data_IF_753231910187
#
_entry.id   IF_753231910187
#
_cell.length_a   1.000
_cell.length_b   1.000
_cell.length_c   1.000
_cell.angle_alpha   90.00
_cell.angle_beta   90.00
_cell.angle_gamma   90.00
#
_symmetry.space_group_name_H-M   'P 1'
#
loop_
_entity.id
_entity.type
_entity.pdbx_description
1 polymer ?
#
# COMPACT_ATOMS: atom_id res chain seq x y z
N UNK A 1 28.02 67.77 -49.37
CA UNK A 1 26.40 67.22 -49.12
C UNK A 1 26.15 65.78 -48.71
N UNK A 2 25.14 65.23 -48.14
CA UNK A 2 24.63 64.73 -47.23
C UNK A 2 24.97 63.04 -47.54
N UNK A 3 25.30 62.10 -46.54
CA UNK A 3 24.90 60.89 -45.81
C UNK A 3 23.57 60.34 -46.60
N UNK A 4 22.77 59.17 -46.39
CA UNK A 4 23.47 57.60 -46.47
C UNK A 4 22.96 56.85 -47.35
N UNK A 5 23.35 55.50 -47.35
CA UNK A 5 22.69 53.95 -47.40
C UNK A 5 23.30 52.98 -48.76
N UNK A 6 23.92 51.58 -48.37
CA UNK A 6 23.07 50.60 -47.81
C UNK A 6 24.23 49.51 -47.85
N UNK A 7 24.72 49.20 -46.12
CA UNK A 7 25.43 47.81 -45.98
C UNK A 7 25.20 46.49 -47.17
N UNK A 8 26.04 46.35 -47.82
CA UNK A 8 25.87 44.85 -48.59
C UNK A 8 26.95 44.22 -47.69
N UNK A 9 26.03 43.41 -46.57
CA UNK A 9 26.42 42.89 -45.95
C UNK A 9 26.48 41.09 -47.10
N UNK A 10 27.89 40.51 -47.12
CA UNK A 10 27.68 39.45 -47.79
C UNK A 10 27.83 38.46 -46.47
N UNK A 11 26.28 38.15 -46.27
CA UNK A 11 26.30 36.79 -45.45
C UNK A 11 24.97 35.77 -46.65
N UNK A 12 25.66 35.02 -46.38
CA UNK A 12 25.19 33.47 -47.24
C UNK A 12 23.69 33.40 -46.76
N UNK A 13 22.87 33.15 -47.52
CA UNK A 13 21.59 32.81 -47.32
C UNK A 13 22.03 31.79 -46.41
N UNK A 14 21.07 32.00 -45.43
CA UNK A 14 20.56 31.26 -44.62
C UNK A 14 20.36 30.00 -45.06
N UNK A 15 20.88 28.93 -44.91
CA UNK A 15 20.75 27.61 -45.57
C UNK A 15 19.22 26.66 -44.49
N UNK A 16 18.13 27.20 -45.07
CA UNK A 16 17.30 26.28 -44.01
C UNK A 16 18.06 25.19 -43.88
N UNK A 17 18.94 25.24 -42.78
CA UNK A 17 19.19 23.68 -42.11
C UNK A 17 18.06 23.06 -42.11
N UNK A 18 17.04 22.30 -42.53
CA UNK A 18 16.26 21.25 -42.47
C UNK A 18 16.68 20.74 -41.24
N UNK A 19 15.54 21.32 -40.46
CA UNK A 19 14.85 21.16 -39.39
C UNK A 19 13.85 20.39 -39.53
N UNK A 20 13.97 19.14 -39.95
CA UNK A 20 14.25 17.22 -39.85
C UNK A 20 13.62 17.69 -38.59
N UNK A 21 12.38 18.18 -37.87
CA UNK A 21 11.57 17.68 -36.35
C UNK A 21 12.68 16.44 -36.09
N UNK A 22 13.44 16.91 -35.72
CA UNK A 22 14.06 15.15 -34.78
C UNK A 22 12.72 15.15 -33.59
N UNK A 23 11.31 15.27 -33.97
CA UNK A 23 10.75 13.92 -33.67
C UNK A 23 11.80 12.84 -32.79
N UNK A 24 11.92 12.80 -31.47
CA UNK A 24 12.32 11.75 -31.12
C UNK A 24 11.56 10.95 -30.83
N UNK A 25 11.36 9.72 -31.76
CA UNK A 25 10.66 9.07 -31.26
C UNK A 25 10.20 8.67 -30.21
N UNK A 26 8.53 8.65 -29.68
CA UNK A 26 8.36 8.56 -27.87
C UNK A 26 8.93 7.40 -27.79
N UNK A 27 10.24 7.01 -27.27
CA UNK A 27 10.32 5.54 -26.67
C UNK A 27 9.50 5.30 -25.83
N UNK A 28 8.37 4.98 -26.05
CA UNK A 28 7.54 3.96 -25.00
C UNK A 28 7.64 3.41 -23.93
N UNK A 29 7.96 4.08 -22.97
CA UNK A 29 8.56 3.20 -22.00
C UNK A 29 7.84 2.08 -21.24
N UNK A 30 7.88 0.67 -22.40
CA UNK A 30 7.56 -0.19 -21.99
C UNK A 30 7.32 -0.97 -20.69
N UNK A 31 8.59 -0.94 -20.08
CA UNK A 31 9.27 -1.27 -19.22
C UNK A 31 8.58 -0.55 -18.18
N UNK A 32 8.15 0.50 -17.83
CA UNK A 32 7.32 1.21 -16.62
C UNK A 32 5.90 0.68 -16.70
N UNK A 33 5.27 0.49 -17.98
CA UNK A 33 3.77 -0.68 -18.03
C UNK A 33 4.07 -1.72 -17.70
N UNK A 34 5.04 -2.77 -17.62
CA UNK A 34 5.32 -3.97 -17.24
C UNK A 34 5.38 -3.80 -15.24
N UNK A 35 6.30 -2.97 -15.27
CA UNK A 35 6.13 -2.46 -13.55
C UNK A 35 4.82 -2.78 -13.28
N UNK A 36 4.39 -1.65 -13.49
CA UNK A 36 2.71 -1.19 -12.90
C UNK A 36 1.52 -2.23 -13.21
N UNK A 37 1.78 -3.45 -14.07
CA UNK A 37 0.93 -4.38 -13.98
C UNK A 37 1.69 -5.06 -13.07
N UNK A 38 2.74 -5.67 -12.80
CA UNK A 38 3.77 -6.34 -11.55
C UNK A 38 2.63 -5.65 -9.90
N UNK A 39 2.63 -4.23 -9.98
CA UNK A 39 2.53 -3.61 -8.87
C UNK A 39 1.19 -4.02 -8.67
N UNK A 40 0.20 -3.63 -9.51
CA UNK A 40 -1.52 -4.44 -9.59
C UNK A 40 -1.67 -5.64 -8.84
N UNK A 41 -0.57 -6.63 -9.63
CA UNK A 41 -0.93 -8.18 -9.15
C UNK A 41 -0.32 -7.85 -8.11
N UNK A 42 0.28 -7.87 -7.05
CA UNK A 42 1.14 -7.53 -6.00
C UNK A 42 -0.05 -7.02 -4.73
N UNK A 43 -0.41 -6.33 -5.31
CA UNK A 43 -1.43 -5.23 -4.50
C UNK A 43 -2.44 -6.23 -4.66
N UNK A 44 -2.85 -6.57 -5.53
CA UNK A 44 -3.92 -8.17 -5.51
C UNK A 44 -3.68 -9.26 -4.66
N UNK A 45 -2.59 -9.77 -4.45
CA UNK A 45 -2.70 -10.54 -3.38
C UNK A 45 -2.33 -10.10 -1.84
N UNK A 46 -1.79 -9.27 -2.08
CA UNK A 46 -2.00 -8.32 -0.70
C UNK A 46 -3.19 -8.37 -0.08
N UNK A 47 -4.11 -7.62 -0.81
CA UNK A 47 -5.19 -7.77 -0.42
C UNK A 47 -6.58 -8.88 0.01
N UNK A 48 -5.85 -9.57 -0.98
CA UNK A 48 -6.73 -11.06 -0.79
C UNK A 48 -6.34 -11.72 -0.12
N UNK A 49 -4.84 -11.74 0.25
CA UNK A 49 -4.42 -12.55 1.55
C UNK A 49 -4.31 -11.59 2.61
N UNK A 50 -4.75 -10.39 3.08
CA UNK A 50 -5.13 -9.69 4.33
C UNK A 50 -6.74 -10.01 4.58
N UNK A 51 -7.54 -9.99 3.26
CA UNK A 51 -8.77 -10.65 3.86
C UNK A 51 -9.37 -12.27 3.99
N UNK A 52 -8.54 -12.76 3.50
CA UNK A 52 -8.63 -14.09 3.58
C UNK A 52 -7.66 -14.69 4.72
N UNK A 53 -6.71 -14.68 4.73
CA UNK A 53 -5.59 -15.52 5.68
C UNK A 53 -6.02 -15.16 7.00
N UNK A 54 -5.31 -15.58 7.61
CA UNK A 54 -5.78 -15.40 9.49
C UNK A 54 -4.76 -14.66 9.00
N UNK A 55 -5.12 -13.80 10.57
CA UNK A 55 -4.60 -11.95 10.70
C UNK A 55 -3.58 -12.76 11.96
N UNK A 56 -4.44 -13.21 12.67
CA UNK A 56 -3.86 -13.71 14.20
C UNK A 56 -3.88 -15.20 14.39
N UNK A 57 -3.13 -15.80 15.08
CA UNK A 57 -3.15 -16.99 15.84
C UNK A 57 -3.07 -17.08 17.36
N UNK A 58 -4.27 -17.44 17.69
CA UNK A 58 -4.61 -17.97 18.99
C UNK A 58 -3.33 -18.90 19.39
N UNK A 59 -2.34 -18.91 20.02
CA UNK A 59 -1.56 -19.92 20.52
C UNK A 59 -2.46 -21.00 21.59
N UNK A 60 -3.27 -20.35 22.19
CA UNK A 60 -3.78 -21.20 23.78
C UNK A 60 -5.04 -22.03 23.04
N UNK A 61 -5.58 -20.91 22.57
CA UNK A 61 -6.67 -22.28 21.72
C UNK A 61 -6.55 -22.95 20.54
N UNK A 62 -5.39 -22.84 19.87
CA UNK A 62 -4.76 -23.07 18.63
C UNK A 62 -5.69 -22.73 17.07
N UNK A 63 -6.26 -21.72 17.54
CA UNK A 63 -7.22 -21.16 16.48
C UNK A 63 -6.58 -19.21 16.00
N UNK A 64 -6.93 -19.67 14.78
CA UNK A 64 -6.49 -18.85 13.39
C UNK A 64 -7.19 -17.66 13.31
N UNK A 65 -7.83 -16.52 13.82
CA UNK A 65 -8.52 -15.71 13.45
C UNK A 65 -8.38 -14.98 11.68
N UNK A 66 -9.16 -15.12 11.39
CA UNK A 66 -9.39 -14.20 10.36
C UNK A 66 -10.01 -12.75 10.42
N UNK A 67 -10.21 -11.85 8.97
CA UNK A 67 -10.63 -10.60 9.31
C UNK A 67 -12.21 -11.03 9.38
N UNK A 68 -13.12 -11.82 9.18
CA UNK A 68 -14.30 -11.91 9.17
C UNK A 68 -15.10 -12.09 10.71
N UNK A 69 -14.14 -13.30 11.37
CA UNK A 69 -14.15 -13.95 12.59
C UNK A 69 -13.93 -12.16 13.22
N UNK A 70 -12.89 -11.25 13.34
CA UNK A 70 -12.35 -9.97 14.02
C UNK A 70 -13.76 -9.21 13.73
N UNK A 71 -14.25 -8.99 12.77
CA UNK A 71 -15.38 -8.30 12.58
C UNK A 71 -16.53 -8.26 12.83
N UNK A 72 -17.22 -10.11 13.27
CA UNK A 72 -18.13 -10.41 14.10
C UNK A 72 -17.64 -10.83 15.53
N UNK A 73 -16.55 -10.13 16.04
CA UNK A 73 -16.53 -10.01 17.62
C UNK A 73 -17.13 -9.44 18.43
N UNK A 74 -17.86 -8.41 18.28
CA UNK A 74 -18.75 -8.28 18.96
C UNK A 74 -19.91 -8.82 19.16
N UNK A 75 -20.64 -9.48 18.19
CA UNK A 75 -21.22 -10.72 17.88
C UNK A 75 -20.71 -11.84 18.68
N UNK A 76 -19.84 -12.47 18.81
CA UNK A 76 -19.69 -13.37 18.66
C UNK A 76 -18.95 -13.53 20.82
N UNK A 77 -20.21 -14.11 21.42
CA UNK A 77 -19.55 -14.22 22.89
C UNK A 77 -18.52 -15.67 22.47
N UNK A 78 -17.47 -15.19 23.05
CA UNK A 78 -15.88 -16.16 22.85
C UNK A 78 -15.88 -16.89 23.93
N UNK A 79 -16.62 -18.06 23.80
CA UNK A 79 -16.05 -19.11 24.73
C UNK A 79 -14.77 -19.18 25.13
N UNK A 80 -13.89 -18.69 25.88
CA UNK A 80 -12.67 -18.88 26.29
C UNK A 80 -12.78 -20.06 26.40
N UNK A 81 -12.68 -21.68 26.02
CA UNK A 81 -12.91 -22.52 26.93
C UNK A 81 -14.22 -22.51 27.87
N UNK A 82 -14.45 -23.22 28.82
CA UNK A 82 -15.27 -23.37 29.30
C UNK A 82 -15.26 -22.33 30.62
N UNK A 83 -14.96 -20.80 30.29
CA UNK A 83 -15.43 -19.66 30.85
C UNK A 83 -15.93 -18.81 29.73
N UNK A 84 -17.15 -18.88 30.47
CA UNK A 84 -17.84 -17.98 29.52
C UNK A 84 -18.13 -16.79 30.20
N UNK A 85 -16.69 -15.78 29.30
CA UNK A 85 -16.08 -14.49 29.94
C UNK A 85 -16.83 -13.32 29.05
N UNK A 86 -17.93 -12.38 29.72
CA UNK A 86 -18.41 -11.73 29.33
C UNK A 86 -17.37 -10.30 28.98
N UNK A 87 -17.38 -10.24 27.63
CA UNK A 87 -15.76 -9.48 27.09
C UNK A 87 -16.43 -7.75 27.12
N UNK A 88 -18.12 -7.86 27.32
CA UNK A 88 -18.87 -6.73 27.22
C UNK A 88 -18.37 -5.83 28.56
N UNK A 89 -17.92 -6.33 29.18
CA UNK A 89 -17.32 -5.45 30.55
C UNK A 89 -16.00 -4.88 30.43
N UNK A 90 -15.18 -5.68 29.43
CA UNK A 90 -13.88 -5.06 29.23
C UNK A 90 -14.20 -3.33 28.53
N UNK A 91 -14.33 -2.17 28.88
CA UNK A 91 -14.78 -1.18 27.86
C UNK A 91 -13.22 -0.61 27.08
N UNK A 92 -12.51 -1.29 27.51
CA UNK A 92 -10.88 -1.06 26.58
C UNK A 92 -10.77 -1.73 26.03
N UNK A 93 -11.28 -3.24 25.95
CA UNK A 93 -11.04 -4.16 24.33
C UNK A 93 -11.89 -3.22 23.39
N UNK A 94 -13.37 -3.48 23.76
CA UNK A 94 -13.96 -2.90 22.52
C UNK A 94 -13.23 -2.28 21.68
N UNK A 95 -12.66 -1.00 22.45
CA UNK A 95 -12.14 0.31 21.69
C UNK A 95 -10.57 -0.10 21.01
N UNK A 96 -10.37 -1.06 21.22
CA UNK A 96 -9.09 -1.49 21.11
C UNK A 96 -9.42 -2.67 19.45
N UNK A 97 -10.37 -3.06 19.26
CA UNK A 97 -11.40 -3.84 18.23
C UNK A 97 -11.68 -3.10 17.63
N UNK A 98 -12.62 -1.90 17.60
CA UNK A 98 -12.98 -1.35 16.79
C UNK A 98 -12.02 -0.26 15.89
N UNK A 99 -10.92 0.27 16.86
CA UNK A 99 -10.03 0.79 16.13
C UNK A 99 -9.02 -0.46 15.49
N UNK A 100 -9.06 -1.44 15.32
CA UNK A 100 -8.32 -2.02 14.12
C UNK A 100 -9.33 -2.82 13.60
N UNK A 101 -10.82 -3.01 13.26
CA UNK A 101 -11.49 -2.95 12.22
C UNK A 101 -11.27 -1.73 11.55
N UNK A 102 -11.14 -0.42 12.07
CA UNK A 102 -11.46 0.62 11.01
C UNK A 102 -10.17 0.48 10.48
N UNK A 103 -9.12 0.54 11.18
CA UNK A 103 -7.37 0.86 9.96
C UNK A 103 -7.41 -0.99 9.02
N UNK A 104 -8.12 -1.80 9.36
CA UNK A 104 -7.97 -2.53 8.12
C UNK A 104 -9.34 -2.01 7.34
N UNK A 105 -10.21 -1.95 7.75
CA UNK A 105 -11.28 -0.79 5.93
C UNK A 105 -10.54 -0.04 5.21
N UNK A 106 -9.89 0.79 6.23
CA UNK A 106 -8.80 1.80 5.84
C UNK A 106 -8.07 1.10 4.90
N UNK A 107 -7.61 0.21 5.42
CA UNK A 107 -6.12 -1.02 4.28
C UNK A 107 -7.12 -1.15 3.32
N UNK A 108 -7.82 -2.10 3.27
CA UNK A 108 -8.77 -2.09 2.11
C UNK A 108 -9.25 -1.18 1.12
N UNK A 109 -9.40 0.00 1.70
CA UNK A 109 -10.10 0.79 0.46
C UNK A 109 -8.95 1.71 -0.03
N UNK A 110 -7.21 1.76 0.65
CA UNK A 110 -6.39 2.15 -0.05
C UNK A 110 -5.69 1.21 -0.69
N UNK A 111 -5.57 -0.48 -0.81
CA UNK A 111 -5.67 -0.93 -1.68
C UNK A 111 -6.26 -0.89 -3.06
N UNK A 112 -7.45 -0.99 -3.06
CA UNK A 112 -8.45 -1.44 -3.94
C UNK A 112 -8.38 -0.11 -4.61
N UNK A 113 -8.26 1.37 -3.98
CA UNK A 113 -7.47 2.66 -4.68
C UNK A 113 -6.43 2.49 -5.52
N UNK A 114 -5.60 2.08 -4.95
CA UNK A 114 -4.19 1.67 -5.65
C UNK A 114 -4.20 0.92 -6.78
N UNK A 115 -5.54 -0.39 -6.91
CA UNK A 115 -5.31 -1.26 -7.94
C UNK A 115 -5.77 -0.02 -9.10
N UNK A 116 -6.86 0.59 -8.81
CA UNK A 116 -7.50 1.55 -9.47
C UNK A 116 -6.53 2.31 -10.26
N UNK A 117 -5.46 3.08 -9.73
CA UNK A 117 -4.78 4.27 -9.86
C UNK A 117 -3.55 3.33 -10.76
N UNK A 118 -3.35 1.94 -10.65
CA UNK A 118 -2.32 1.28 -11.58
C UNK A 118 -3.14 1.18 -12.72
N UNK A 119 -4.07 0.77 -12.96
CA UNK A 119 -4.96 0.52 -14.19
C UNK A 119 -4.96 1.65 -14.62
N UNK A 120 -5.10 2.88 -14.29
CA UNK A 120 -5.22 4.69 -14.75
C UNK A 120 -3.79 4.80 -15.34
N UNK A 121 -3.26 4.17 -14.59
CA UNK A 121 -1.37 5.10 -14.85
C UNK A 121 -0.87 3.94 -16.41
N UNK A 122 -1.72 2.33 -16.62
CA UNK A 122 -1.03 1.63 -17.55
C UNK A 122 -1.85 2.63 -18.72
N UNK A 123 -3.08 2.85 -18.43
CA UNK A 123 -3.66 3.58 -19.60
C UNK A 123 -2.93 4.83 -20.22
N UNK A 124 -2.76 5.77 -19.62
CA UNK A 124 -2.47 7.22 -19.13
C UNK A 124 -1.03 7.72 -19.05
N UNK A 125 -0.29 6.66 -18.73
CA UNK A 125 1.22 6.86 -18.01
C UNK A 125 1.80 8.20 -17.50
N UNK A 126 0.33 8.49 -16.94
CA UNK A 126 0.95 9.81 -16.15
C UNK A 126 1.68 9.82 -14.89
N UNK A 127 2.70 10.81 -15.03
CA UNK A 127 3.93 10.48 -13.69
C UNK A 127 2.85 11.17 -12.21
N UNK A 128 1.89 11.81 -12.86
CA UNK A 128 1.29 12.27 -10.67
C UNK A 128 0.62 10.73 -10.68
N UNK A 129 -0.39 10.51 -11.53
CA UNK A 129 -0.72 9.34 -10.92
C UNK A 129 -0.02 7.67 -10.47
N UNK A 130 1.39 7.98 -10.71
CA UNK A 130 2.50 6.81 -9.95
C UNK A 130 2.92 7.67 -8.64
N UNK A 131 3.04 8.81 -8.65
CA UNK A 131 3.11 9.68 -7.38
C UNK A 131 2.35 9.78 -6.34
N UNK A 132 0.91 9.48 -6.82
CA UNK A 132 -0.10 9.47 -6.01
C UNK A 132 -0.54 7.70 -5.63
N UNK A 133 -0.29 6.88 -6.36
CA UNK A 133 0.10 5.45 -6.32
C UNK A 133 0.97 4.86 -5.27
N UNK A 134 2.05 5.97 -5.32
CA UNK A 134 3.23 6.07 -4.61
C UNK A 134 2.91 6.21 -3.09
N UNK A 135 2.56 7.09 -3.09
CA UNK A 135 2.07 7.90 -1.62
C UNK A 135 0.49 7.20 -1.07
N UNK A 136 -0.23 6.28 -1.56
CA UNK A 136 -0.96 5.33 -1.21
C UNK A 136 -0.42 4.16 -0.45
N UNK A 137 0.10 3.63 -1.77
CA UNK A 137 0.78 2.17 -1.31
C UNK A 137 1.55 2.41 0.19
N UNK A 138 2.36 3.60 0.31
CA UNK A 138 3.22 4.29 1.19
C UNK A 138 2.36 3.89 2.49
N UNK A 139 1.02 4.45 2.19
CA UNK A 139 0.27 5.00 3.79
C UNK A 139 -0.24 3.52 4.27
N UNK A 140 -0.66 2.33 2.69
CA UNK A 140 -1.00 1.69 3.28
C UNK A 140 0.54 0.60 4.19
N UNK A 141 1.32 0.36 3.50
CA UNK A 141 2.58 -0.02 4.14
C UNK A 141 2.32 0.47 5.53
N UNK A 142 2.69 1.73 5.75
CA UNK A 142 2.47 1.75 7.66
C UNK A 142 1.40 1.45 8.13
N UNK A 143 0.17 1.04 7.63
CA UNK A 143 -1.08 0.52 8.55
C UNK A 143 -0.48 -1.27 8.57
N UNK A 144 0.06 -1.21 7.40
CA UNK A 144 0.57 -2.91 7.85
C UNK A 144 1.92 -2.88 9.32
N UNK A 145 2.15 -2.37 8.58
CA UNK A 145 3.36 -2.24 10.21
C UNK A 145 2.43 -1.86 11.64
N UNK A 146 1.48 -1.18 11.35
CA UNK A 146 0.33 -0.68 12.59
C UNK A 146 0.11 -1.85 12.94
N UNK A 147 -0.96 -3.25 12.34
CA UNK A 147 -1.50 -4.36 13.11
C UNK A 147 -0.46 -5.36 13.98
N UNK A 148 0.86 -5.60 13.68
CA UNK A 148 1.87 -6.14 14.71
C UNK A 148 1.43 -5.12 16.07
N UNK A 149 1.90 -3.73 15.88
CA UNK A 149 1.78 -3.70 17.54
C UNK A 149 0.39 -3.10 17.95
N UNK A 150 -0.56 -3.33 17.09
CA UNK A 150 -2.55 -3.64 18.03
C UNK A 150 -2.79 -4.87 18.23
N UNK A 151 -1.64 -6.25 17.30
CA UNK A 151 -1.65 -7.53 18.21
C UNK A 151 -0.83 -7.43 19.40
N UNK A 152 -0.26 -7.24 19.60
CA UNK A 152 0.79 -6.86 20.49
C UNK A 152 -0.02 -6.58 21.77
N UNK A 153 -0.47 -5.12 21.64
CA UNK A 153 -1.84 -4.59 22.63
C UNK A 153 -2.87 -5.50 22.64
N UNK A 154 -3.47 -5.81 21.71
CA UNK A 154 -4.75 -6.83 22.11
C UNK A 154 -4.00 -8.41 22.90
N UNK A 155 -2.80 -8.77 22.75
CA UNK A 155 -2.26 -9.78 23.52
C UNK A 155 -2.30 -9.26 24.78
N UNK A 156 -1.75 -7.92 25.08
CA UNK A 156 -1.38 -7.66 26.75
C UNK A 156 -3.20 -7.66 26.97
N UNK A 157 -3.97 -6.78 26.62
CA UNK A 157 -5.00 -6.58 27.43
C UNK A 157 -5.68 -8.15 27.62
N UNK A 158 -5.65 -8.64 26.26
CA UNK A 158 -6.33 -10.59 26.83
C UNK A 158 -5.34 -11.06 28.13
N UNK A 159 -4.49 -11.00 28.17
CA UNK A 159 -3.33 -11.24 29.33
C UNK A 159 -3.73 -10.64 30.72
N UNK A 160 -3.83 -9.52 30.19
CA UNK A 160 -4.22 -8.53 32.07
C UNK A 160 -5.60 -9.62 32.25
N UNK A 161 -6.42 -9.61 31.55
CA UNK A 161 -8.00 -10.56 31.65
C UNK A 161 -7.47 -11.61 31.89
N UNK A 162 -6.97 -12.30 31.73
CA UNK A 162 -6.90 -13.65 32.19
C UNK A 162 -5.95 -13.86 33.39
N UNK A 163 -5.24 -12.84 33.88
CA UNK A 163 -4.72 -13.04 34.95
C UNK A 163 -5.42 -12.94 36.18
N UNK A 164 -7.08 -12.19 35.68
CA UNK A 164 -8.02 -12.46 36.81
C UNK A 164 -8.40 -13.75 36.98
N UNK A 165 -8.40 -14.71 35.68
CA UNK A 165 -8.51 -15.67 36.22
C UNK A 165 -7.62 -16.86 36.67
N UNK A 166 -6.34 -16.40 37.33
CA UNK A 166 -5.44 -17.17 38.00
C UNK A 166 -4.70 -18.06 36.34
N UNK A 167 -4.17 -16.98 35.27
CA UNK A 167 -3.19 -17.39 34.18
C UNK A 167 -2.56 -16.84 33.57
N UNK A 168 -1.04 -16.59 34.45
CA UNK A 168 -0.44 -15.66 34.21
C UNK A 168 0.49 -16.30 33.03
N UNK A 169 -0.31 -15.79 31.99
CA UNK A 169 0.02 -16.21 30.56
C UNK A 169 0.56 -14.91 29.44
N UNK A 170 2.15 -14.85 28.97
CA UNK A 170 2.64 -13.65 28.40
C UNK A 170 2.22 -13.61 27.10
N UNK A 171 1.58 -12.06 26.82
CA UNK A 171 0.69 -11.83 25.73
C UNK A 171 1.53 -12.73 24.38
N UNK A 172 2.56 -13.04 24.18
CA UNK A 172 2.97 -13.71 23.16
C UNK A 172 2.75 -15.06 22.78
N UNK A 173 2.71 -15.77 24.21
CA UNK A 173 1.68 -17.23 23.87
C UNK A 173 0.30 -17.11 24.48
N UNK A 174 -0.36 -16.17 23.91
CA UNK A 174 -1.92 -15.68 23.82
C UNK A 174 -2.00 -15.60 22.46
N UNK A 175 -1.20 -14.27 21.70
CA UNK A 175 -1.89 -14.18 20.12
C UNK A 175 -0.17 -14.01 19.65
N UNK A 176 0.15 -14.56 18.51
CA UNK A 176 1.00 -14.31 17.58
C UNK A 176 0.29 -13.90 15.91
N UNK A 177 0.98 -12.65 15.85
CA UNK A 177 0.94 -12.39 14.37
C UNK A 177 0.87 -13.69 13.02
N UNK A 178 -0.45 -13.84 12.67
CA UNK A 178 0.39 -14.77 11.29
C UNK A 178 0.56 -14.40 10.07
N UNK A 179 0.98 -14.83 9.36
CA UNK A 179 1.24 -15.21 7.78
C UNK A 179 1.03 -13.67 7.14
N UNK A 180 -0.07 -13.45 7.16
CA UNK A 180 -0.62 -12.51 6.23
C UNK A 180 -0.28 -11.33 6.16
N UNK A 181 0.01 -10.96 7.44
CA UNK A 181 0.51 -10.02 7.55
C UNK A 181 1.82 -9.45 7.62
N UNK A 182 2.96 -10.50 7.63
CA UNK A 182 4.46 -10.62 7.20
C UNK A 182 3.97 -10.53 5.17
N UNK A 183 3.47 -11.50 5.20
CA UNK A 183 3.38 -11.69 3.41
C UNK A 183 2.90 -9.87 3.05
N UNK A 184 2.03 -9.33 3.68
CA UNK A 184 1.45 -7.63 3.41
C UNK A 184 2.79 -7.01 3.22
N UNK A 185 3.49 -7.02 4.34
CA UNK A 185 4.50 -5.99 4.65
C UNK A 185 5.65 -6.10 3.39
N UNK A 186 6.14 -7.32 3.15
CA UNK A 186 6.97 -7.83 1.76
C UNK A 186 6.38 -7.54 0.26
N UNK A 187 5.21 -8.04 -0.22
CA UNK A 187 4.58 -7.65 -0.86
C UNK A 187 4.55 -5.97 -1.20
N UNK A 188 3.92 -5.25 -0.25
CA UNK A 188 3.94 -3.84 -0.26
C UNK A 188 5.32 -3.28 -0.31
N UNK A 189 5.98 -3.72 0.59
CA UNK A 189 7.82 -3.20 0.48
C UNK A 189 7.96 -2.84 -1.29
N UNK A 190 8.05 -4.31 -1.71
CA UNK A 190 8.03 -4.75 -3.16
C UNK A 190 7.58 -3.29 -3.61
N UNK A 191 6.38 -3.42 -3.94
CA UNK A 191 5.24 -2.43 -4.45
C UNK A 191 5.91 -0.98 -4.76
N UNK A 192 5.99 -0.67 -3.66
CA UNK A 192 6.93 0.25 -3.30
C UNK A 192 8.23 0.60 -4.06
N UNK A 193 9.19 -0.48 -3.72
CA UNK A 193 10.36 -0.44 -4.39
C UNK A 193 10.18 -0.12 -5.84
N UNK A 194 8.90 -0.99 -6.26
CA UNK A 194 8.89 -1.12 -7.77
C UNK A 194 8.80 0.33 -8.56
N UNK A 195 7.82 0.87 -7.93
CA UNK A 195 7.60 2.19 -7.89
C UNK A 195 8.29 3.12 -7.96
N UNK A 196 9.20 2.90 -6.90
CA UNK A 196 10.28 4.01 -6.85
C UNK A 196 11.06 3.79 -8.36
N UNK A 197 11.54 2.45 -8.72
CA UNK A 197 12.48 2.11 -10.28
C UNK A 197 11.61 3.05 -11.36
N UNK A 198 10.28 2.52 -11.38
CA UNK A 198 9.39 2.99 -12.30
C UNK A 198 9.48 4.63 -12.91
N UNK A 199 9.98 5.41 -11.70
CA UNK A 199 9.80 6.91 -12.24
C UNK A 199 11.15 7.35 -12.94
N UNK A 200 12.16 6.36 -12.87
CA UNK A 200 13.45 6.51 -13.58
C UNK A 200 13.04 6.09 -14.57
N UNK A 201 11.98 5.34 -15.57
CA UNK A 201 11.83 5.35 -16.67
C UNK A 201 11.17 6.11 -17.28
N UNK A 202 10.55 7.01 -16.63
CA UNK A 202 10.14 8.77 -17.23
C UNK A 202 10.01 9.25 -18.75
N UNK A 203 8.60 8.47 -19.54
CA UNK A 203 8.81 9.29 -20.83
C UNK A 203 8.84 10.77 -20.86
N UNK A 204 10.74 10.90 -21.23
CA UNK A 204 10.87 12.43 -21.53
C UNK A 204 9.56 12.36 -22.72
N UNK A 205 9.09 13.93 -22.98
CA UNK A 205 8.18 14.39 -23.69
C UNK A 205 9.38 15.24 -24.49
N UNK A 206 9.62 14.74 -25.92
CA UNK A 206 10.45 16.09 -26.53
C UNK A 206 9.99 17.30 -26.38
N UNK A 207 10.67 18.03 -25.94
CA UNK A 207 10.92 19.53 -25.85
C UNK A 207 10.81 20.48 -26.98
N UNK A 208 9.54 20.36 -27.34
CA UNK A 208 9.28 21.53 -28.57
C UNK A 208 10.04 22.26 -27.97
N UNK A 209 11.04 23.10 -28.86
CA UNK A 209 11.63 24.06 -29.12
C UNK A 209 11.09 25.23 -30.24
#
# INVERSE_FOLDING_TARGET
MQNPNRYQTNRPPYARVNQQAYYGKKKNSWISLIIHIIILILVGITCYSMYKQPILNFVLANQAIDFSEIKNFQNTTTQIGPLNINISEVANLQGVIDKFILAFNIFFVLCIGSMIISILTIVFNRTILKVINFIIIAVALMIAFSFSYTIQMLGKQISQNLHHFFLDLPPNQIITEADAIHNALILLSSSLALLFISFFFRNRHPRIK
#
